data_IF_574593860533
#
_entry.id   IF_574593860533
#
_cell.length_a   1.000
_cell.length_b   1.000
_cell.length_c   1.000
_cell.angle_alpha   90.00
_cell.angle_beta   90.00
_cell.angle_gamma   90.00
#
_symmetry.space_group_name_H-M   'P 1'
#
loop_
_entity.id
_entity.type
_entity.pdbx_description
1 polymer ?
#
# COMPACT_ATOMS: atom_id res chain seq x y z
N UNK A 1 11.05 -20.30 -23.88
CA UNK A 1 9.60 -20.04 -23.98
C UNK A 1 9.30 -18.42 -23.70
N UNK A 2 8.94 -17.36 -24.96
CA UNK A 2 9.04 -16.38 -24.60
C UNK A 2 7.70 -16.17 -23.74
N UNK A 3 7.72 -15.45 -22.29
CA UNK A 3 6.57 -14.86 -21.19
C UNK A 3 5.53 -14.10 -22.71
N UNK A 4 4.52 -14.45 -23.21
CA UNK A 4 3.65 -12.96 -23.67
C UNK A 4 3.18 -11.84 -22.67
N UNK A 5 3.94 -10.77 -23.02
CA UNK A 5 3.58 -9.57 -22.12
C UNK A 5 2.20 -8.71 -22.70
N UNK A 6 1.63 -9.19 -21.83
CA UNK A 6 -0.18 -8.51 -21.77
C UNK A 6 0.05 -7.64 -21.91
N UNK A 7 -0.64 -6.99 -23.28
CA UNK A 7 -0.48 -5.43 -23.37
C UNK A 7 -1.53 -4.75 -22.62
N UNK A 8 -0.48 -3.52 -21.84
CA UNK A 8 -1.09 -2.95 -21.11
C UNK A 8 -2.24 -1.93 -21.23
N UNK A 9 -3.15 -1.83 -20.53
CA UNK A 9 -4.28 -1.06 -20.86
C UNK A 9 -4.35 0.40 -21.73
N UNK A 10 -4.01 0.28 -22.74
CA UNK A 10 -3.15 1.80 -23.14
C UNK A 10 -4.85 3.02 -22.33
N UNK A 11 -5.81 2.99 -22.48
CA UNK A 11 -6.68 4.07 -21.62
C UNK A 11 -6.40 3.82 -20.52
N UNK A 12 -6.14 2.88 -19.71
CA UNK A 12 -6.28 3.02 -18.09
C UNK A 12 -4.83 3.55 -17.60
N UNK A 13 -3.56 3.43 -18.68
CA UNK A 13 -2.39 3.66 -18.14
C UNK A 13 -2.24 5.45 -19.00
N UNK A 14 -2.76 5.96 -19.69
CA UNK A 14 -2.45 7.16 -20.54
C UNK A 14 -3.66 8.44 -19.39
N UNK A 15 -4.91 7.54 -19.07
CA UNK A 15 -5.48 8.23 -17.88
C UNK A 15 -4.50 8.27 -16.34
N UNK A 16 -3.92 7.70 -16.21
CA UNK A 16 -2.98 7.78 -15.06
C UNK A 16 -1.73 8.32 -14.88
N UNK A 17 -1.21 8.95 -16.43
CA UNK A 17 0.13 9.02 -16.48
C UNK A 17 -0.11 10.84 -15.96
N UNK A 18 -0.73 11.68 -16.13
CA UNK A 18 -0.80 12.69 -15.27
C UNK A 18 -0.51 13.14 -14.04
N UNK A 19 -0.69 11.89 -13.26
CA UNK A 19 -0.60 11.64 -11.57
C UNK A 19 0.34 11.28 -11.10
N UNK A 20 0.85 9.88 -11.96
CA UNK A 20 2.09 8.98 -11.14
C UNK A 20 3.08 9.73 -12.12
N UNK A 21 2.96 9.93 -13.46
CA UNK A 21 4.20 10.50 -14.48
C UNK A 21 4.86 8.71 -14.80
N UNK A 22 5.51 8.96 -15.82
CA UNK A 22 6.49 7.54 -16.11
C UNK A 22 7.20 6.58 -15.13
N UNK A 23 6.34 6.49 -14.58
CA UNK A 23 7.15 5.36 -12.86
C UNK A 23 6.84 4.21 -13.39
N UNK A 24 7.57 3.13 -12.42
CA UNK A 24 7.78 1.61 -12.75
C UNK A 24 6.40 1.45 -12.50
N UNK A 25 4.99 1.55 -12.68
CA UNK A 25 3.79 0.65 -12.79
C UNK A 25 3.55 1.32 -14.51
N UNK A 26 3.69 2.77 -14.58
CA UNK A 26 3.04 3.19 -16.10
C UNK A 26 4.37 2.74 -17.51
N UNK A 27 5.86 3.03 -16.94
CA UNK A 27 7.09 2.40 -17.92
C UNK A 27 7.40 0.87 -18.34
N UNK A 28 7.53 1.24 -19.46
CA UNK A 28 7.78 -0.48 -20.58
C UNK A 28 8.93 -0.68 -20.57
N UNK A 29 10.17 -1.59 -21.23
CA UNK A 29 10.99 -2.10 -21.56
C UNK A 29 11.50 -1.92 -20.46
N UNK A 30 12.95 -1.06 -21.47
CA UNK A 30 14.29 -1.03 -20.77
C UNK A 30 13.83 -0.34 -19.04
N UNK A 31 13.22 0.91 -19.15
CA UNK A 31 12.98 2.01 -18.62
C UNK A 31 12.10 1.03 -17.12
N UNK A 32 11.00 0.44 -17.09
CA UNK A 32 10.77 -0.52 -16.40
C UNK A 32 12.34 -1.53 -15.85
N UNK A 33 12.69 -2.11 -16.67
CA UNK A 33 13.36 -2.87 -16.35
C UNK A 33 14.30 -2.55 -15.03
N UNK A 34 14.87 -1.16 -15.11
CA UNK A 34 15.84 -0.38 -14.91
C UNK A 34 15.22 0.13 -13.18
N UNK A 35 14.00 0.29 -12.99
CA UNK A 35 13.57 0.78 -12.05
C UNK A 35 12.99 -0.45 -11.52
N UNK A 36 12.27 -1.51 -12.02
CA UNK A 36 12.18 -2.62 -10.75
C UNK A 36 13.51 -2.91 -10.20
N UNK A 37 14.52 -3.20 -11.55
CA UNK A 37 15.68 -3.74 -10.22
C UNK A 37 16.45 -2.86 -9.16
N UNK A 38 15.82 -1.44 -9.26
CA UNK A 38 16.46 -0.15 -8.55
C UNK A 38 15.87 -0.62 -6.68
N UNK A 39 14.37 -0.86 -7.52
CA UNK A 39 13.05 -1.28 -6.11
C UNK A 39 12.58 -2.00 -5.66
N UNK A 40 13.20 -3.71 -6.26
CA UNK A 40 13.03 -5.02 -5.85
C UNK A 40 14.10 -4.98 -4.39
N UNK A 41 15.34 -4.42 -4.16
CA UNK A 41 16.00 -4.88 -3.16
C UNK A 41 14.84 -4.51 -1.82
N UNK A 42 14.67 -3.57 -1.95
CA UNK A 42 12.92 -3.23 -0.87
C UNK A 42 12.30 -3.88 -0.45
N UNK A 43 11.81 -5.04 -1.21
CA UNK A 43 10.52 -5.30 -0.99
C UNK A 43 11.05 -7.15 -0.42
N UNK A 44 12.55 -7.44 -0.21
CA UNK A 44 13.23 -8.35 0.14
C UNK A 44 12.79 -8.54 1.46
N UNK A 45 12.96 -10.09 1.43
CA UNK A 45 12.10 -10.51 2.89
C UNK A 45 12.42 -10.01 4.53
N UNK A 46 13.95 -9.96 4.19
CA UNK A 46 14.41 -9.89 5.30
C UNK A 46 14.37 -7.71 5.84
N UNK A 47 13.81 -7.30 5.00
CA UNK A 47 13.24 -6.06 5.07
C UNK A 47 12.15 -6.04 5.51
N UNK A 48 10.95 -6.59 4.95
CA UNK A 48 9.90 -6.74 5.57
C UNK A 48 9.96 -7.74 6.16
N UNK A 49 10.22 -8.20 6.91
CA UNK A 49 10.29 -9.04 8.21
C UNK A 49 9.95 -7.95 9.86
N UNK A 50 10.44 -6.91 9.67
CA UNK A 50 9.89 -5.91 10.60
C UNK A 50 9.07 -5.16 10.73
N UNK A 51 8.46 -4.85 9.27
CA UNK A 51 7.46 -4.36 8.90
C UNK A 51 6.13 -4.93 9.13
N UNK A 52 5.69 -6.75 9.73
CA UNK A 52 4.88 -6.86 10.20
C UNK A 52 4.58 -6.56 11.56
N UNK A 53 5.23 -6.25 12.32
CA UNK A 53 5.15 -5.39 13.68
C UNK A 53 4.74 -4.03 13.60
N UNK A 54 4.80 -3.85 12.75
CA UNK A 54 4.15 -1.97 12.34
C UNK A 54 2.73 -2.12 11.89
N UNK A 55 2.92 -3.30 10.75
CA UNK A 55 0.95 -3.61 10.34
C UNK A 55 0.26 -4.35 11.36
N UNK A 56 0.86 -5.09 12.76
CA UNK A 56 0.22 -5.24 13.73
C UNK A 56 0.04 -4.23 14.78
N UNK A 57 0.82 -3.23 15.32
CA UNK A 57 0.17 -2.33 15.59
C UNK A 57 -0.80 -1.65 14.94
N UNK A 58 -0.58 -1.06 13.68
CA UNK A 58 -1.86 -0.48 12.82
C UNK A 58 -2.60 -0.86 13.17
N UNK A 59 -2.77 -2.23 13.00
CA UNK A 59 -4.30 -3.17 13.19
C UNK A 59 -5.18 -3.56 14.39
N UNK A 60 -4.36 -3.49 15.89
CA UNK A 60 -4.48 -3.22 16.50
C UNK A 60 -5.31 -1.43 16.91
N UNK A 61 -4.82 -0.66 16.47
CA UNK A 61 -4.99 0.89 16.51
C UNK A 61 -6.73 0.79 16.35
N UNK A 62 -7.10 0.20 15.44
CA UNK A 62 -8.39 -0.05 14.31
C UNK A 62 -9.18 -0.86 14.79
N UNK A 63 -8.70 -2.13 15.44
CA UNK A 63 -9.45 -3.07 16.03
C UNK A 63 -9.76 -2.68 17.83
N UNK A 64 -8.67 -1.36 18.24
CA UNK A 64 -9.22 -1.45 19.47
C UNK A 64 -10.45 -0.10 19.11
N UNK A 65 -10.81 0.72 18.13
CA UNK A 65 -11.68 1.12 17.80
C UNK A 65 -13.15 0.82 17.57
N UNK A 66 -12.85 -0.58 16.82
CA UNK A 66 -13.98 -1.62 16.60
C UNK A 66 -14.02 -1.94 17.81
N UNK A 67 -13.69 -2.33 18.85
CA UNK A 67 -14.37 -2.92 20.06
C UNK A 67 -15.32 -1.76 20.39
N UNK A 68 -14.53 -0.69 20.78
CA UNK A 68 -15.26 0.61 21.46
C UNK A 68 -16.64 0.78 20.70
N UNK A 69 -16.70 0.94 18.97
CA UNK A 69 -17.74 0.93 18.97
C UNK A 69 -19.08 -0.18 18.73
N UNK A 70 -18.29 -1.28 18.48
CA UNK A 70 -18.85 -2.56 19.29
C UNK A 70 -19.89 -2.59 20.62
N UNK A 71 -18.88 -1.92 21.21
CA UNK A 71 -19.39 -1.71 22.88
C UNK A 71 -20.66 -0.65 23.18
N UNK A 72 -20.66 0.53 21.93
CA UNK A 72 -21.85 1.49 21.82
C UNK A 72 -22.84 1.21 21.87
N UNK A 73 -23.28 -0.33 21.11
CA UNK A 73 -24.16 -0.76 20.39
C UNK A 73 -24.47 -1.07 19.07
N UNK A 74 -23.60 0.00 18.57
CA UNK A 74 -23.48 -0.23 17.09
C UNK A 74 -23.70 -1.15 16.29
N UNK A 75 -24.74 -1.45 15.43
CA UNK A 75 -24.74 -2.93 14.92
C UNK A 75 -24.18 -3.00 13.34
N UNK A 76 -23.82 -1.92 13.14
CA UNK A 76 -22.68 -1.46 11.50
C UNK A 76 -21.96 -0.72 11.58
N UNK A 77 -20.52 -1.59 10.95
CA UNK A 77 -20.01 -0.86 11.10
C UNK A 77 -18.93 -0.93 9.42
N UNK A 78 -18.81 0.54 8.68
CA UNK A 78 -17.97 0.80 7.94
C UNK A 78 -16.53 0.62 7.81
N UNK A 79 -16.28 -0.39 7.37
CA UNK A 79 -14.61 -1.13 7.38
C UNK A 79 -13.71 -0.32 6.21
N UNK A 80 -14.21 0.25 5.47
CA UNK A 80 -13.47 0.93 4.18
C UNK A 80 -13.05 1.70 4.51
N UNK A 81 -13.44 3.05 5.22
CA UNK A 81 -12.69 3.73 6.23
C UNK A 81 -11.29 3.84 6.69
N UNK A 82 -12.20 2.67 7.78
CA UNK A 82 -10.86 1.96 8.74
C UNK A 82 -9.68 1.84 8.47
N UNK A 83 -9.89 0.61 7.29
CA UNK A 83 -9.31 -0.19 6.24
C UNK A 83 -8.13 0.62 5.86
N UNK A 84 -8.44 1.65 5.40
CA UNK A 84 -7.68 2.57 4.32
C UNK A 84 -7.11 3.50 5.19
N UNK A 85 -7.45 3.94 6.61
CA UNK A 85 -6.46 4.20 7.44
C UNK A 85 -5.57 3.61 7.99
N UNK A 86 -6.01 2.30 8.26
CA UNK A 86 -5.13 1.61 8.69
C UNK A 86 -3.75 1.07 7.61
N UNK A 87 -4.40 1.09 6.41
CA UNK A 87 -3.16 0.77 5.20
C UNK A 87 -2.23 1.96 5.17
N UNK A 88 -2.92 3.55 5.23
CA UNK A 88 -2.31 4.95 5.26
C UNK A 88 -1.17 4.23 6.34
N UNK A 89 -1.61 4.32 7.78
CA UNK A 89 -0.11 5.01 8.68
C UNK A 89 0.29 3.60 8.92
N UNK A 90 0.45 2.16 8.23
CA UNK A 90 0.93 1.19 8.06
C UNK A 90 2.11 1.43 7.03
N UNK A 91 1.57 2.19 6.20
CA UNK A 91 2.41 2.34 4.64
C UNK A 91 3.67 4.05 4.91
N UNK A 92 2.93 4.34 5.12
CA UNK A 92 3.89 5.79 6.09
C UNK A 92 4.74 5.44 7.13
N UNK A 93 4.57 4.34 7.68
CA UNK A 93 5.91 3.91 9.04
C UNK A 93 6.61 3.19 8.70
N UNK A 94 6.29 2.20 7.46
CA UNK A 94 6.84 1.35 6.65
C UNK A 94 8.01 2.06 5.51
N UNK A 95 7.40 2.59 4.65
CA UNK A 95 8.10 3.10 3.75
C UNK A 95 8.71 4.61 4.06
N UNK A 96 8.08 5.34 4.19
CA UNK A 96 8.84 6.82 4.98
C UNK A 96 9.07 6.80 6.04
N UNK A 97 8.99 6.33 6.88
CA UNK A 97 9.69 6.31 8.77
C UNK A 97 8.48 7.25 9.00
N UNK A 98 7.42 8.17 8.89
CA UNK A 98 6.62 8.38 8.79
C UNK A 98 5.14 8.46 9.94
N UNK A 99 5.40 9.26 11.10
CA UNK A 99 4.04 8.62 12.29
C UNK A 99 3.24 9.83 11.94
N UNK A 100 1.90 9.50 10.49
CA UNK A 100 1.05 10.70 10.86
C UNK A 100 -0.11 10.50 11.68
N UNK A 101 0.35 9.63 12.61
CA UNK A 101 -1.15 9.33 13.16
C UNK A 101 -2.69 9.31 13.20
N UNK A 102 -2.42 9.24 11.75
CA UNK A 102 -3.89 9.24 10.86
C UNK A 102 -4.98 8.37 11.47
N UNK A 103 -4.84 7.57 12.02
CA UNK A 103 -5.94 5.89 12.77
C UNK A 103 -6.02 7.03 14.50
N UNK A 104 -5.64 8.07 14.81
CA UNK A 104 -5.97 8.73 16.19
C UNK A 104 -7.70 9.12 16.31
#
# INVERSE_FOLDING_TARGET
MSATVTPKNMFFYDFMKPWLGDGLLLSAGDKWSHHRHLLTPAFHFEILKPYTKIFNKSADIMHAKWQHLASEGSARLDIFEHISLMTLDSLQKCIFSFDSNCQA
#
